data_IF_423329270847
#
_entry.id   IF_423329270847
#
_cell.length_a   1.000
_cell.length_b   1.000
_cell.length_c   1.000
_cell.angle_alpha   90.00
_cell.angle_beta   90.00
_cell.angle_gamma   90.00
#
_symmetry.space_group_name_H-M   'P 1'
#
loop_
_entity.id
_entity.type
_entity.pdbx_description
1 polymer ?
#
# COMPACT_ATOMS: atom_id res chain seq x y z
N UNK A 1 -4.62 1.39 -16.28
CA UNK A 1 -4.06 0.28 -14.74
C UNK A 1 -3.88 0.70 -14.21
N UNK A 2 -2.68 1.98 -14.23
CA UNK A 2 -1.36 2.55 -13.30
C UNK A 2 -2.71 3.70 -12.15
N UNK A 3 -3.52 4.04 -13.08
CA UNK A 3 -4.31 4.94 -12.21
C UNK A 3 -5.08 4.04 -10.91
N UNK A 4 -5.67 2.66 -11.60
CA UNK A 4 -6.82 1.92 -10.51
C UNK A 4 -5.23 1.58 -9.71
N UNK A 5 -4.30 1.58 -9.70
CA UNK A 5 -3.43 1.04 -8.78
C UNK A 5 -3.07 2.52 -7.60
N UNK A 6 -2.78 3.38 -8.17
CA UNK A 6 -3.09 4.95 -7.50
C UNK A 6 -4.37 4.63 -6.69
N UNK A 7 -5.10 4.34 -6.82
CA UNK A 7 -6.44 4.74 -6.25
C UNK A 7 -6.37 3.58 -5.33
N UNK A 8 -6.03 2.11 -5.27
CA UNK A 8 -6.03 1.02 -4.23
C UNK A 8 -5.18 1.57 -3.56
N UNK A 9 -3.48 2.46 -4.09
CA UNK A 9 -2.55 3.22 -3.00
C UNK A 9 -3.25 3.51 -2.13
N UNK A 10 -3.69 5.21 -2.84
CA UNK A 10 -4.62 5.89 -1.81
C UNK A 10 -5.72 5.44 -0.53
N UNK A 11 -6.54 4.30 -1.07
CA UNK A 11 -7.66 3.87 0.24
C UNK A 11 -6.77 3.15 0.75
N UNK A 12 -5.39 2.32 0.98
CA UNK A 12 -4.53 2.04 1.59
C UNK A 12 -3.75 2.83 2.69
N UNK A 13 -3.86 3.74 2.04
CA UNK A 13 -2.90 5.11 2.61
C UNK A 13 -4.37 5.66 3.81
N UNK A 14 -5.10 5.59 3.04
CA UNK A 14 -6.62 6.20 4.25
C UNK A 14 -6.48 4.79 5.09
N UNK A 15 -7.06 3.45 5.12
CA UNK A 15 -6.66 2.69 5.95
C UNK A 15 -5.59 2.87 7.17
N UNK A 16 -4.26 2.90 7.05
CA UNK A 16 -3.53 3.28 7.95
C UNK A 16 -3.87 4.59 9.01
N UNK A 17 -4.44 5.23 8.17
CA UNK A 17 -5.63 6.83 8.95
C UNK A 17 -6.52 6.38 9.27
N UNK A 18 -7.05 4.97 9.69
CA UNK A 18 -8.64 4.90 10.26
C UNK A 18 -9.60 5.26 9.43
N UNK A 19 -9.50 6.02 7.82
CA UNK A 19 -9.91 6.58 7.13
C UNK A 19 -10.10 8.47 8.00
N UNK A 20 -9.28 8.53 8.84
CA UNK A 20 -8.98 9.87 9.19
C UNK A 20 -8.86 11.14 7.64
N UNK A 21 -9.04 11.95 8.01
CA UNK A 21 -10.36 12.97 8.42
C UNK A 21 -11.88 12.59 8.70
N UNK A 22 -12.00 11.54 7.45
CA UNK A 22 -13.58 10.96 7.41
C UNK A 22 -14.12 10.63 8.90
N UNK A 23 -13.41 9.74 9.19
CA UNK A 23 -14.03 8.91 10.30
C UNK A 23 -14.02 10.08 11.85
N UNK A 24 -13.30 10.95 11.75
CA UNK A 24 -13.59 12.32 12.74
C UNK A 24 -14.73 13.19 12.52
N UNK A 25 -14.85 13.29 11.30
CA UNK A 25 -16.46 14.17 10.74
C UNK A 25 -17.57 13.57 11.17
N UNK A 26 -16.93 12.13 10.97
CA UNK A 26 -18.13 11.72 11.35
C UNK A 26 -18.87 11.46 12.55
N UNK A 27 -17.73 11.07 13.73
CA UNK A 27 -18.26 11.53 15.05
C UNK A 27 -18.59 12.36 15.20
N UNK A 28 -18.13 13.32 14.73
CA UNK A 28 -18.56 14.94 15.18
C UNK A 28 -20.14 14.96 14.62
N UNK A 29 -20.35 15.09 13.79
CA UNK A 29 -21.94 14.86 12.57
C UNK A 29 -22.35 13.82 12.52
N UNK A 30 -23.13 13.01 13.44
CA UNK A 30 -23.87 11.64 13.00
C UNK A 30 -24.78 11.82 12.11
N UNK A 31 -25.44 12.81 11.92
CA UNK A 31 -26.26 13.19 10.47
C UNK A 31 -25.43 12.75 8.76
N UNK A 32 -24.05 12.85 9.36
CA UNK A 32 -22.85 12.79 8.15
C UNK A 32 -22.87 11.35 7.84
N UNK A 33 -23.00 10.66 9.36
CA UNK A 33 -22.89 9.04 8.81
C UNK A 33 -23.33 8.25 8.09
N UNK A 34 -24.55 8.66 7.93
CA UNK A 34 -25.68 7.99 6.73
C UNK A 34 -25.10 7.70 5.46
N UNK A 35 -24.85 6.51 5.23
CA UNK A 35 -24.55 5.77 3.63
C UNK A 35 -25.84 5.57 3.07
N UNK A 36 -25.96 6.08 2.20
CA UNK A 36 -24.84 6.36 0.86
C UNK A 36 -23.82 7.21 0.45
N UNK A 37 -24.66 8.07 1.37
CA UNK A 37 -23.97 9.50 0.59
C UNK A 37 -22.58 9.86 0.94
N UNK A 38 -22.01 9.56 2.11
CA UNK A 38 -21.16 9.61 2.54
C UNK A 38 -20.02 8.69 2.13
N UNK A 39 -20.45 7.76 1.36
CA UNK A 39 -18.97 6.85 0.85
C UNK A 39 -18.89 7.38 -0.39
N UNK A 40 -20.01 7.58 -1.33
CA UNK A 40 -19.84 8.28 -2.61
C UNK A 40 -18.91 9.49 -2.50
N UNK A 41 -19.22 10.42 -1.25
CA UNK A 41 -17.96 11.69 -1.06
C UNK A 41 -16.44 11.22 -0.93
N UNK A 42 -16.61 10.23 -0.03
CA UNK A 42 -15.12 9.88 0.03
C UNK A 42 -14.65 9.01 -1.04
N UNK A 43 -15.29 8.02 -1.79
CA UNK A 43 -15.29 7.68 -3.04
C UNK A 43 -14.25 9.13 -4.15
N UNK A 44 -15.22 10.20 -4.51
CA UNK A 44 -15.07 11.10 -4.88
C UNK A 44 -13.45 11.24 -4.51
N UNK A 45 -13.02 12.11 -3.33
CA UNK A 45 -12.31 12.28 -2.89
C UNK A 45 -11.06 11.41 -2.96
N UNK A 46 -11.26 10.15 -3.27
CA UNK A 46 -10.04 9.14 -3.26
C UNK A 46 -9.60 8.90 -4.71
N UNK A 47 -10.66 9.40 -5.68
CA UNK A 47 -10.70 9.32 -7.18
C UNK A 47 -9.49 10.38 -7.36
N UNK A 48 -10.05 11.93 -6.61
CA UNK A 48 -9.55 13.15 -7.22
C UNK A 48 -8.33 12.66 -6.72
N UNK A 49 -8.35 12.83 -5.19
CA UNK A 49 -6.40 12.41 -4.57
C UNK A 49 -5.24 11.79 -6.05
N UNK A 50 -6.24 10.39 -6.29
CA UNK A 50 -5.03 9.13 -6.87
C UNK A 50 -5.04 9.75 -8.33
N UNK A 51 -5.96 10.99 -8.77
CA UNK A 51 -5.68 11.47 -10.17
C UNK A 51 -4.86 12.75 -9.96
N UNK A 52 -4.72 13.37 -8.97
CA UNK A 52 -3.54 14.68 -8.43
C UNK A 52 -2.39 13.73 -8.59
N UNK A 53 -1.95 12.66 -7.72
CA UNK A 53 -0.89 12.29 -7.92
C UNK A 53 -0.35 11.56 -9.16
N UNK A 54 -1.50 10.91 -9.72
CA UNK A 54 -0.81 10.73 -11.52
C UNK A 54 -0.34 11.53 -12.05
N UNK A 55 -1.15 12.49 -12.21
CA UNK A 55 -0.66 14.27 -13.13
C UNK A 55 0.13 14.42 -12.43
N UNK A 56 0.69 14.89 -11.44
CA UNK A 56 1.74 14.90 -10.84
C UNK A 56 2.96 14.58 -11.38
N UNK A 57 3.01 13.12 -11.19
CA UNK A 57 4.19 12.31 -11.32
C UNK A 57 4.22 11.97 -12.87
N UNK A 58 3.38 11.62 -13.80
CA UNK A 58 3.70 11.33 -14.72
C UNK A 58 3.66 12.63 -15.91
N UNK A 59 3.08 13.49 -15.70
CA UNK A 59 2.75 15.13 -16.53
C UNK A 59 4.13 16.05 -16.39
N UNK A 60 3.91 16.19 -14.60
CA UNK A 60 4.64 17.58 -14.43
C UNK A 60 6.27 16.50 -13.57
N UNK A 61 6.85 15.72 -13.30
CA UNK A 61 7.58 15.13 -13.18
C UNK A 61 8.41 14.13 -14.62
N UNK A 62 7.56 14.25 -15.62
CA UNK A 62 8.29 13.21 -16.29
C UNK A 62 8.55 11.56 -16.76
N UNK A 63 7.79 11.33 -15.32
CA UNK A 63 7.87 9.73 -15.23
C UNK A 63 7.05 9.03 -16.13
N UNK A 64 7.66 7.72 -16.93
CA UNK A 64 7.02 6.80 -17.44
C UNK A 64 6.18 6.34 -16.96
N UNK A 65 4.74 6.08 -17.66
CA UNK A 65 3.62 5.72 -17.14
C UNK A 65 3.62 4.10 -16.20
N UNK A 66 4.83 3.39 -16.93
CA UNK A 66 4.59 1.96 -16.31
C UNK A 66 5.79 1.89 -15.37
N UNK A 67 7.15 2.75 -15.36
CA UNK A 67 7.58 3.02 -14.13
C UNK A 67 7.14 3.08 -12.94
N UNK A 68 6.03 4.37 -13.19
CA UNK A 68 5.63 5.15 -12.03
C UNK A 68 4.47 4.49 -11.67
N UNK A 69 4.32 3.73 -12.07
CA UNK A 69 3.12 2.71 -11.85
C UNK A 69 4.26 1.11 -10.83
N UNK A 70 4.79 1.19 -10.91
CA UNK A 70 5.75 -0.36 -10.24
C UNK A 70 6.82 0.47 -8.41
N UNK A 71 7.07 1.40 -9.71
CA UNK A 71 7.96 2.38 -8.32
C UNK A 71 6.83 3.23 -7.11
N UNK A 72 5.83 3.87 -7.67
CA UNK A 72 5.14 4.21 -6.70
C UNK A 72 3.67 3.67 -6.13
N UNK A 73 3.15 3.30 -6.72
CA UNK A 73 1.64 2.59 -6.31
C UNK A 73 1.92 1.08 -6.05
N UNK A 74 2.89 0.47 -6.74
CA UNK A 74 2.81 -1.18 -6.71
C UNK A 74 3.68 -1.01 -5.34
N UNK A 75 4.79 -0.56 -5.60
CA UNK A 75 6.04 -0.43 -4.31
C UNK A 75 5.18 -0.28 -3.05
N UNK A 76 4.71 0.95 -3.09
CA UNK A 76 3.66 1.41 -1.79
C UNK A 76 3.17 0.50 -1.14
N UNK A 77 1.51 -0.26 -1.97
CA UNK A 77 1.03 -1.32 -1.77
C UNK A 77 2.08 -2.18 -1.04
N UNK A 78 3.05 -2.91 -1.50
CA UNK A 78 3.37 -3.70 -0.94
C UNK A 78 4.11 -3.72 0.59
N UNK A 79 4.65 -2.25 0.59
CA UNK A 79 5.14 -1.63 2.00
C UNK A 79 3.81 -1.82 3.28
N UNK A 80 2.51 -0.80 2.44
CA UNK A 80 1.34 -1.24 3.40
C UNK A 80 0.97 -2.37 3.96
N UNK A 81 1.06 -3.74 2.81
CA UNK A 81 0.86 -5.15 3.02
C UNK A 81 1.56 -5.27 4.44
N UNK A 82 2.87 -5.02 4.18
CA UNK A 82 3.41 -5.87 5.33
C UNK A 82 3.77 -5.11 6.64
N UNK A 83 2.94 -3.84 6.99
CA UNK A 83 2.70 -2.85 7.61
C UNK A 83 1.37 -3.91 8.21
N UNK A 84 0.47 -3.89 7.50
CA UNK A 84 -1.03 -4.17 7.65
C UNK A 84 -0.82 -5.76 8.25
N UNK A 85 -0.48 -6.63 7.56
CA UNK A 85 -0.90 -7.97 7.59
C UNK A 85 0.48 -8.46 8.34
N UNK A 86 1.91 -8.18 8.21
CA UNK A 86 2.76 -8.59 9.13
C UNK A 86 2.88 -7.71 10.42
N UNK A 87 2.89 -6.87 10.51
CA UNK A 87 2.95 -5.74 11.58
C UNK A 87 2.05 -6.06 12.37
N UNK A 88 0.62 -6.13 11.96
CA UNK A 88 -1.11 -6.04 12.48
C UNK A 88 -1.27 -4.67 12.88
N UNK A 89 -0.75 -3.61 12.42
CA UNK A 89 -0.27 -1.98 12.60
C UNK A 89 -0.32 -2.25 14.25
N UNK A 90 0.07 -3.30 14.63
CA UNK A 90 0.94 -2.79 15.98
C UNK A 90 1.81 -2.13 16.83
N UNK A 91 2.76 -1.80 15.64
CA UNK A 91 3.80 -0.55 16.16
C UNK A 91 3.01 0.61 16.46
N UNK A 92 3.25 1.47 17.67
CA UNK A 92 2.30 2.64 17.67
C UNK A 92 0.89 2.24 18.26
N UNK A 93 0.10 1.26 18.70
CA UNK A 93 -0.98 0.82 18.93
C UNK A 93 -1.57 1.60 20.57
N UNK A 94 -0.48 2.52 21.20
CA UNK A 94 -0.76 4.01 21.74
C UNK A 94 -0.87 5.25 21.59
N UNK A 95 -1.01 5.61 19.92
CA UNK A 95 -0.54 6.50 19.76
C UNK A 95 -1.88 7.18 18.83
N UNK A 96 -2.58 8.25 19.69
CA UNK A 96 -3.99 8.65 18.90
C UNK A 96 -3.89 8.70 17.13
N UNK A 97 -5.08 8.84 17.07
CA UNK A 97 -5.15 9.57 15.17
C UNK A 97 -4.75 11.27 15.35
N UNK A 98 -4.33 11.94 14.10
CA UNK A 98 -3.33 11.14 12.99
C UNK A 98 -2.40 10.71 13.07
N UNK A 99 -1.59 11.08 14.19
CA UNK A 99 -0.27 10.78 14.26
C UNK A 99 0.56 9.02 13.89
N UNK A 100 -0.80 8.43 14.79
CA UNK A 100 -0.56 7.37 14.13
C UNK A 100 -0.48 6.32 12.82
N UNK A 101 -1.56 7.31 12.12
CA UNK A 101 -1.53 6.80 10.53
C UNK A 101 -0.37 7.36 9.94
N UNK A 102 0.15 8.61 9.79
CA UNK A 102 0.99 9.23 9.71
C UNK A 102 2.60 8.21 9.65
N UNK A 103 2.58 7.77 11.05
CA UNK A 103 4.10 7.00 11.28
C UNK A 103 4.01 6.19 10.57
N UNK A 104 2.82 5.13 10.69
CA UNK A 104 2.82 3.95 9.62
C UNK A 104 3.05 4.23 8.15
N UNK A 105 2.44 5.31 7.80
CA UNK A 105 2.24 5.69 6.25
C UNK A 105 3.67 6.07 6.13
N UNK A 106 4.31 6.84 6.64
CA UNK A 106 5.93 6.77 6.50
C UNK A 106 6.76 5.48 6.80
N UNK A 107 6.58 4.89 7.88
CA UNK A 107 7.42 3.19 7.66
C UNK A 107 6.50 3.02 6.47
N UNK A 108 5.58 2.63 5.71
CA UNK A 108 5.41 1.82 4.71
C UNK A 108 5.69 2.49 3.08
N UNK A 109 6.01 4.03 3.68
CA UNK A 109 6.76 4.41 2.06
C UNK A 109 8.40 3.86 2.03
N UNK A 110 8.84 4.43 3.23
CA UNK A 110 10.35 3.61 4.07
C UNK A 110 10.94 2.19 3.61
N UNK A 111 9.17 1.69 3.55
CA UNK A 111 9.32 -0.05 3.22
C UNK A 111 9.15 0.02 1.88
N UNK A 112 8.73 0.70 1.19
CA UNK A 112 8.36 0.41 -0.44
C UNK A 112 9.53 0.72 -1.04
N UNK A 113 10.27 1.93 -0.47
CA UNK A 113 11.58 2.36 -1.26
C UNK A 113 12.35 1.02 -1.41
N UNK A 114 12.96 0.76 0.11
CA UNK A 114 13.66 -0.76 0.13
C UNK A 114 13.37 -1.84 -0.08
N UNK A 115 12.24 -2.13 -0.44
CA UNK A 115 11.55 -3.25 -0.85
C UNK A 115 11.62 -3.61 -2.75
N UNK A 116 11.39 -2.01 -3.07
CA UNK A 116 11.67 -1.64 -4.49
C UNK A 116 13.46 -2.08 -4.91
N UNK A 117 14.17 -1.44 -4.37
CA UNK A 117 15.64 -1.94 -4.41
C UNK A 117 16.09 -3.31 -4.32
N UNK A 118 15.70 -4.10 -3.25
CA UNK A 118 15.94 -4.90 -2.94
C UNK A 118 15.75 -6.06 -3.83
N UNK A 119 14.42 -6.09 -3.97
CA UNK A 119 13.67 -7.09 -5.11
C UNK A 119 14.56 -6.82 -6.58
N UNK A 120 14.84 -5.63 -7.24
CA UNK A 120 15.48 -5.27 -8.55
C UNK A 120 16.86 -5.59 -8.41
N UNK A 121 17.26 -5.90 -7.05
CA UNK A 121 18.69 -6.28 -6.96
C UNK A 121 18.38 -7.92 -7.08
N UNK A 122 18.08 -8.34 -6.21
CA UNK A 122 17.42 -9.89 -6.18
C UNK A 122 16.88 -10.43 -7.61
N UNK A 123 16.72 -9.97 -8.02
CA UNK A 123 16.51 -10.13 -9.65
C UNK A 123 17.41 -10.22 -10.56
N UNK A 124 18.43 -9.01 -10.50
CA UNK A 124 19.94 -9.45 -10.93
C UNK A 124 20.30 -10.37 -10.63
N UNK A 125 20.53 -11.32 -9.34
CA UNK A 125 21.32 -12.30 -9.07
C UNK A 125 20.53 -13.76 -9.23
N UNK A 126 19.22 -13.75 -9.15
CA UNK A 126 18.11 -14.72 -9.63
C UNK A 126 17.83 -14.92 -10.70
N UNK A 127 17.79 -13.99 -11.74
CA UNK A 127 17.30 -14.53 -13.00
C UNK A 127 18.47 -13.54 -14.46
N UNK A 128 18.98 -12.53 -13.45
CA UNK A 128 20.15 -12.20 -14.50
C UNK A 128 20.05 -10.65 -14.81
N UNK A 129 20.81 -10.09 -15.61
CA UNK A 129 20.39 -8.68 -16.29
C UNK A 129 19.23 -8.33 -17.06
N UNK A 130 18.35 -7.38 -16.08
CA UNK A 130 16.78 -7.53 -17.20
C UNK A 130 16.85 -5.77 -17.35
N UNK A 131 16.29 -5.59 -19.02
CA UNK A 131 16.36 -4.51 -19.46
C UNK A 131 15.68 -3.50 -18.48
N UNK A 132 15.69 -2.46 -18.12
CA UNK A 132 14.41 -1.63 -17.33
C UNK A 132 14.06 -0.41 -18.39
N UNK A 133 12.79 -0.07 -18.94
CA UNK A 133 11.99 0.46 -19.33
C UNK A 133 11.48 0.12 -21.13
N UNK A 134 10.75 1.30 -21.53
CA UNK A 134 10.34 0.64 -23.12
C UNK A 134 11.20 -0.12 -23.63
N UNK A 135 10.79 -1.05 -24.53
CA UNK A 135 9.25 -1.11 -24.60
C UNK A 135 9.27 -2.67 -24.01
N UNK A 136 9.60 -3.46 -23.35
CA UNK A 136 9.71 -4.62 -22.73
C UNK A 136 9.16 -4.21 -21.47
N UNK A 137 10.24 -3.44 -20.73
CA UNK A 137 9.99 -3.00 -19.08
C UNK A 137 10.44 -4.26 -18.32
N UNK A 138 11.43 -5.19 -18.37
CA UNK A 138 11.38 -6.52 -18.05
C UNK A 138 11.64 -5.92 -16.45
N UNK A 139 12.46 -5.16 -16.15
CA UNK A 139 12.39 -5.46 -14.35
C UNK A 139 11.72 -5.03 -13.73
N UNK A 140 10.44 -3.78 -14.47
CA UNK A 140 9.38 -3.26 -13.52
C UNK A 140 8.24 -4.57 -13.60
N UNK A 141 8.19 -5.01 -14.42
CA UNK A 141 7.54 -6.30 -14.18
C UNK A 141 7.68 -7.44 -13.76
N UNK A 142 8.83 -7.42 -13.70
CA UNK A 142 9.72 -8.85 -12.61
C UNK A 142 9.08 -8.56 -11.28
N UNK A 143 10.05 -6.99 -10.69
CA UNK A 143 9.11 -6.48 -9.92
C UNK A 143 8.20 -6.49 -9.17
N UNK A 144 6.93 -5.98 -9.80
CA UNK A 144 5.87 -5.85 -9.65
C UNK A 144 5.36 -7.07 -9.65
N UNK A 145 5.35 -8.22 -10.46
CA UNK A 145 4.96 -9.44 -10.05
C UNK A 145 5.55 -10.60 -8.73
N UNK A 146 7.30 -10.27 -8.70
CA UNK A 146 7.88 -10.44 -7.67
C UNK A 146 7.09 -10.64 -5.76
N UNK A 147 6.91 -8.46 -5.84
CA UNK A 147 6.19 -8.14 -4.79
C UNK A 147 4.95 -8.50 -4.76
N UNK A 148 3.95 -8.43 -5.46
CA UNK A 148 2.63 -8.51 -5.36
C UNK A 148 1.62 -9.45 -5.73
N UNK A 149 2.61 -10.22 -6.71
CA UNK A 149 1.91 -11.27 -7.20
C UNK A 149 2.19 -12.59 -6.99
N UNK A 150 3.76 -12.94 -6.56
CA UNK A 150 4.27 -13.93 -5.51
C UNK A 150 4.27 -13.68 -4.13
N UNK A 151 5.26 -12.41 -3.58
CA UNK A 151 5.59 -12.31 -2.03
C UNK A 151 4.62 -12.04 -1.39
N UNK A 152 3.19 -11.23 -2.23
CA UNK A 152 1.99 -10.51 -1.14
C UNK A 152 1.28 -12.39 -0.93
N UNK A 153 0.72 -12.97 -1.57
CA UNK A 153 -0.16 -14.00 -1.12
C UNK A 153 0.54 -14.75 -0.53
N UNK A 154 2.10 -15.07 -0.48
CA UNK A 154 2.61 -15.67 0.44
C UNK A 154 2.37 -15.00 1.83
N UNK A 155 3.00 -13.86 1.93
CA UNK A 155 2.57 -12.91 2.97
C UNK A 155 0.95 -13.03 4.00
N UNK A 156 0.22 -12.69 3.18
CA UNK A 156 -0.53 -12.62 3.66
C UNK A 156 -1.60 -14.18 3.74
N UNK A 157 -1.38 -15.46 3.27
CA UNK A 157 -1.34 -17.00 3.72
C UNK A 157 -0.43 -16.89 4.70
N UNK A 158 0.45 -16.83 4.85
CA UNK A 158 1.20 -17.07 6.68
C UNK A 158 0.72 -16.02 7.39
N UNK A 159 0.62 -14.60 7.29
CA UNK A 159 0.10 -13.78 8.70
C UNK A 159 -1.61 -13.93 8.72
N UNK A 160 -2.14 -13.76 8.04
CA UNK A 160 -3.65 -13.68 7.96
C UNK A 160 -4.55 -15.16 7.89
N UNK A 161 -4.08 -16.02 6.85
CA UNK A 161 -4.35 -17.37 6.56
C UNK A 161 -3.99 -18.61 7.79
N UNK A 162 -3.16 -18.43 7.96
CA UNK A 162 -2.01 -19.49 9.12
C UNK A 162 -2.41 -18.64 10.64
N UNK A 163 -2.66 -17.68 10.75
CA UNK A 163 -2.10 -16.65 11.69
C UNK A 163 -1.22 -16.78 12.66
N UNK A 164 0.03 -16.38 11.86
CA UNK A 164 1.25 -16.47 11.75
C UNK A 164 1.89 -18.00 12.52
N UNK A 165 0.95 -19.37 12.64
CA UNK A 165 1.51 -21.02 12.93
C UNK A 165 2.81 -20.86 11.24
N UNK A 166 3.93 -22.19 12.77
CA UNK A 166 3.92 -22.14 13.97
C UNK A 166 4.56 -21.36 14.86
N UNK A 167 4.53 -20.27 14.46
CA UNK A 167 5.76 -18.85 15.26
C UNK A 167 4.47 -18.56 16.48
N UNK A 168 3.48 -18.18 16.30
CA UNK A 168 2.14 -18.09 17.06
C UNK A 168 1.56 -19.33 17.86
N UNK A 169 2.68 -20.51 18.07
CA UNK A 169 1.29 -21.87 18.61
C UNK A 169 1.63 -21.31 20.37
N UNK A 170 0.50 -21.23 20.47
CA UNK A 170 0.09 -21.99 21.89
C UNK A 170 0.02 -20.54 23.21
N UNK A 171 -0.71 -19.15 22.88
CA UNK A 171 -0.64 -18.67 23.50
C UNK A 171 -2.09 -17.29 23.80
N UNK A 172 -3.08 -17.24 22.56
CA UNK A 172 -3.60 -16.54 22.66
C UNK A 172 -4.71 -17.10 22.48
N UNK A 173 -5.53 -17.11 23.71
CA UNK A 173 -7.08 -17.75 24.16
C UNK A 173 -7.98 -16.67 22.96
N UNK A 174 -8.48 -17.14 22.42
CA UNK A 174 -9.67 -16.30 20.92
C UNK A 174 -10.84 -15.66 22.16
N UNK A 175 -10.86 -14.51 21.88
CA UNK A 175 -12.19 -14.05 22.52
C UNK A 175 -13.36 -14.74 21.54
#
# INVERSE_FOLDING_TARGET
MSFACTVVMVIMGFVLLDFWPFSSLAKANPSLAGQPLWGIVTTLVVMAISWAILQFCVTVQGMDVVDYMVRVPVSTLFGEFIIVVMMQLSPFKTTPQPLRGIILAVMAAILALVMHRFYQFAGGILIGPMKSGAPGYALELWTANAMLGVTFPVIALFGDGFGFWPLLSGSQNRP
#
